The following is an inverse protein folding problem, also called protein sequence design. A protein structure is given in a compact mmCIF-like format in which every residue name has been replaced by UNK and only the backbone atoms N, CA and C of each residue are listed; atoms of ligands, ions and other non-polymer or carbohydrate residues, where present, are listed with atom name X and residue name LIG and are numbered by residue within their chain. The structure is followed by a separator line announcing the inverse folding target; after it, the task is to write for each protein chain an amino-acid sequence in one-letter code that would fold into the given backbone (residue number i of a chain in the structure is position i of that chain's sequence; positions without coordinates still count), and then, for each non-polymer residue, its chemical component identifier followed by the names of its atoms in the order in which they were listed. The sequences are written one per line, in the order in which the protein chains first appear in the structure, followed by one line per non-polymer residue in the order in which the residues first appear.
data_IF_181986829643
#
_entry.id   IF_181986829643
#
_cell.length_a   1.000
_cell.length_b   1.000
_cell.length_c   1.000
_cell.angle_alpha   90.00
_cell.angle_beta   90.00
_cell.angle_gamma   90.00
#
_symmetry.space_group_name_H-M   'P 1'
#
loop_
_entity.id
_entity.type
_entity.pdbx_description
1 polymer ?
#
# COMPACT_ATOMS: atom_id res chain seq x y z
N UNK A 1 3.11 -0.72 -21.54
CA UNK A 1 3.33 -1.56 -20.28
C UNK A 1 2.52 -1.34 -18.97
N UNK A 2 2.91 -0.22 -18.57
CA UNK A 2 2.86 0.65 -17.32
C UNK A 2 1.61 1.22 -17.60
N UNK A 3 1.36 2.11 -18.38
CA UNK A 3 -0.28 2.58 -18.05
C UNK A 3 -1.12 1.61 -18.14
N UNK A 4 -1.01 0.77 -19.08
CA UNK A 4 -1.99 -0.57 -19.44
C UNK A 4 -2.30 -1.08 -17.93
N UNK A 5 -1.06 -1.19 -16.78
CA UNK A 5 -1.14 -2.12 -16.10
C UNK A 5 -1.89 -0.97 -14.86
N UNK A 6 -1.44 0.31 -14.97
CA UNK A 6 -1.99 0.96 -13.85
C UNK A 6 -3.56 1.32 -14.31
N UNK A 7 -4.18 1.40 -15.28
CA UNK A 7 -5.45 1.21 -16.00
C UNK A 7 -6.03 0.03 -15.22
N UNK A 8 -5.34 -1.00 -15.68
CA UNK A 8 -6.29 -2.51 -15.22
C UNK A 8 -6.14 -2.22 -13.43
N UNK A 9 -5.43 -1.87 -12.78
CA UNK A 9 -5.86 -1.81 -11.25
C UNK A 9 -6.55 -1.05 -10.91
N UNK A 10 -6.62 0.77 -11.21
CA UNK A 10 -7.21 1.89 -11.21
C UNK A 10 -8.57 1.67 -11.59
N UNK A 11 -9.11 0.77 -12.98
CA UNK A 11 -10.39 1.00 -13.30
C UNK A 11 -11.70 -0.09 -12.14
N UNK A 12 -11.12 -0.44 -10.68
CA UNK A 12 -11.65 -1.33 -9.91
C UNK A 12 -11.79 0.25 -9.22
N UNK A 13 -11.26 1.38 -8.50
CA UNK A 13 -11.59 1.84 -7.90
C UNK A 13 -11.70 3.42 -8.53
N UNK A 14 -11.68 3.54 -9.57
CA UNK A 14 -11.51 5.10 -10.27
C UNK A 14 -12.09 4.53 -11.77
N UNK A 15 -12.84 5.49 -12.24
CA UNK A 15 -13.12 5.67 -13.46
C UNK A 15 -12.15 5.95 -14.70
N UNK A 16 -11.17 6.65 -14.07
CA UNK A 16 -9.59 6.63 -14.73
C UNK A 16 -8.86 6.45 -13.93
N UNK A 17 -7.34 5.93 -14.64
CA UNK A 17 -6.12 6.18 -13.79
C UNK A 17 -5.81 7.16 -13.65
N UNK A 18 -6.12 8.27 -14.02
CA UNK A 18 -5.90 10.10 -14.32
C UNK A 18 -6.76 10.48 -12.67
N UNK A 19 -7.45 10.02 -12.30
CA UNK A 19 -7.95 10.10 -10.53
C UNK A 19 -7.28 9.72 -9.68
N UNK A 20 -6.44 8.74 -9.62
CA UNK A 20 -5.68 8.44 -8.55
C UNK A 20 -4.33 8.90 -9.15
N UNK A 21 -3.56 9.05 -10.19
CA UNK A 21 -2.38 9.86 -10.30
C UNK A 21 -2.63 11.52 -9.87
N UNK A 22 -3.83 12.04 -9.92
CA UNK A 22 -3.71 13.46 -9.43
C UNK A 22 -4.31 13.59 -7.79
N UNK A 23 -4.88 12.55 -7.40
CA UNK A 23 -4.62 12.23 -5.75
C UNK A 23 -3.14 12.12 -5.13
N UNK A 24 -2.27 11.13 -5.84
CA UNK A 24 -0.91 11.01 -5.46
C UNK A 24 -0.34 11.68 -5.18
N UNK A 25 -0.13 12.63 -6.71
CA UNK A 25 0.40 13.93 -7.13
C UNK A 25 -0.03 15.18 -5.94
N UNK A 26 -0.81 15.37 -5.73
CA UNK A 26 -1.33 16.67 -5.47
C UNK A 26 -1.55 16.34 -3.58
N UNK A 27 -1.34 15.06 -3.10
CA UNK A 27 -1.21 14.61 -1.52
C UNK A 27 0.17 14.30 -1.17
N UNK A 28 1.20 14.33 -2.28
CA UNK A 28 2.64 13.16 -1.87
C UNK A 28 2.56 11.92 -1.39
N UNK A 29 1.53 11.24 -2.11
CA UNK A 29 0.76 9.82 -1.86
C UNK A 29 1.84 8.69 -2.48
N UNK A 30 1.18 7.75 -2.14
CA UNK A 30 2.10 6.34 -2.79
C UNK A 30 1.27 5.70 -2.76
N UNK A 31 1.23 4.37 -3.65
CA UNK A 31 0.30 3.15 -3.64
C UNK A 31 0.97 2.14 -3.39
N UNK A 32 1.15 1.31 -2.09
CA UNK A 32 1.96 0.11 -2.26
C UNK A 32 0.95 -1.13 -1.93
N UNK A 33 1.91 -2.23 -1.36
CA UNK A 33 0.85 -3.47 -1.01
C UNK A 33 0.66 -4.48 -2.09
N UNK A 34 -0.52 -4.85 -2.50
CA UNK A 34 -1.27 -5.86 -3.48
C UNK A 34 -0.92 -5.03 -5.05
N UNK A 35 -1.23 -4.05 -4.94
CA UNK A 35 -1.15 -3.06 -6.08
C UNK A 35 0.00 -2.97 -6.97
N UNK A 36 0.83 -2.33 -5.79
CA UNK A 36 2.28 -1.91 -6.33
C UNK A 36 3.33 -3.46 -7.02
N UNK A 37 2.94 -4.74 -5.78
CA UNK A 37 2.79 -6.14 -6.16
C UNK A 37 3.14 -6.61 -7.58
N UNK A 38 1.53 -5.88 -8.46
CA UNK A 38 1.45 -6.42 -9.52
C UNK A 38 1.51 -5.37 -10.80
N UNK A 39 1.91 -4.02 -10.70
CA UNK A 39 2.39 -3.06 -11.18
C UNK A 39 4.08 -3.46 -11.35
N UNK A 40 4.44 -4.17 -10.43
CA UNK A 40 6.41 -4.83 -10.81
C UNK A 40 6.03 -6.46 -11.42
N UNK A 41 5.54 -7.03 -10.92
CA UNK A 41 5.15 -8.58 -11.69
C UNK A 41 5.02 -8.72 -12.86
N UNK A 42 5.14 -9.68 -13.80
CA UNK A 42 4.65 -10.13 -14.69
C UNK A 42 3.56 -10.43 -14.43
N UNK A 43 2.49 -9.89 -15.74
CA UNK A 43 0.61 -10.23 -15.75
C UNK A 43 0.74 -11.70 -15.76
N UNK A 44 1.48 -12.84 -16.35
CA UNK A 44 1.15 -14.24 -15.85
C UNK A 44 1.81 -14.50 -15.03
N UNK A 45 1.88 -14.01 -13.60
CA UNK A 45 2.53 -14.02 -12.39
C UNK A 45 1.19 -14.13 -11.38
N UNK A 46 0.49 -13.26 -11.84
CA UNK A 46 -0.79 -12.80 -10.94
C UNK A 46 -2.20 -12.96 -11.46
N UNK A 47 -2.15 -13.88 -10.74
CA UNK A 47 -3.43 -14.61 -10.78
C UNK A 47 -4.47 -14.68 -9.48
N UNK A 48 -3.98 -13.76 -8.50
CA UNK A 48 -4.38 -13.97 -7.53
C UNK A 48 -5.71 -12.50 -7.74
N UNK A 49 -6.67 -12.09 -7.35
CA UNK A 49 -7.80 -11.34 -7.13
C UNK A 49 -7.28 -9.72 -7.13
N UNK A 50 -7.67 -8.52 -7.74
CA UNK A 50 -7.28 -7.22 -7.12
C UNK A 50 -8.55 -6.23 -6.10
N UNK A 51 -8.05 -6.62 -4.89
CA UNK A 51 -9.65 -6.66 -3.59
C UNK A 51 -8.87 -5.51 -2.91
N UNK A 52 -7.86 -4.90 -2.26
CA UNK A 52 -7.59 -3.91 -1.93
C UNK A 52 -6.29 -2.83 -2.33
N UNK A 53 -6.69 -1.65 -2.39
CA UNK A 53 -6.02 -0.31 -2.89
C UNK A 53 -5.09 0.27 -1.20
N UNK A 54 -3.96 0.48 -1.38
CA UNK A 54 -3.45 0.93 -0.51
C UNK A 54 -2.83 2.18 -0.17
N UNK A 55 -3.44 3.18 0.46
CA UNK A 55 -2.56 4.36 0.06
C UNK A 55 -2.01 5.04 0.76
N UNK A 56 -0.65 5.36 1.02
CA UNK A 56 0.17 6.11 2.20
C UNK A 56 0.65 7.70 2.13
N UNK A 57 0.27 8.24 2.97
CA UNK A 57 -0.07 9.59 2.80
C UNK A 57 1.03 10.64 3.89
N UNK A 58 1.85 11.49 4.03
CA UNK A 58 1.84 12.43 5.12
C UNK A 58 1.65 12.68 5.93
N UNK A 59 1.41 12.81 6.88
CA UNK A 59 0.57 13.44 8.12
C UNK A 59 0.22 14.72 7.70
N UNK A 60 1.18 15.39 7.55
CA UNK A 60 0.27 17.09 6.68
C UNK A 60 -0.56 17.20 5.98
N UNK A 61 -0.57 16.06 4.44
CA UNK A 61 -1.13 16.41 3.78
C UNK A 61 -2.79 15.01 3.62
N UNK A 62 -2.40 14.66 4.80
CA UNK A 62 -3.63 13.37 4.70
C UNK A 62 -5.31 14.22 5.25
N UNK A 63 -5.76 15.54 5.25
CA UNK A 63 -6.96 16.22 5.20
C UNK A 63 -7.24 15.95 3.37
N UNK A 64 -6.26 16.89 2.76
CA UNK A 64 -6.40 17.18 1.45
C UNK A 64 -7.04 15.94 0.54
N UNK A 65 -6.17 14.48 0.80
CA UNK A 65 -6.55 13.32 0.26
C UNK A 65 -7.76 12.66 0.98
N UNK A 66 -8.12 13.06 2.28
CA UNK A 66 -9.15 12.87 2.79
C UNK A 66 -10.50 13.62 1.58
N UNK A 67 -10.48 14.84 1.21
CA UNK A 67 -11.31 15.59 0.80
C UNK A 67 -11.75 15.04 -0.86
N UNK A 68 -10.45 15.00 -1.07
CA UNK A 68 -10.36 14.13 -2.26
C UNK A 68 -10.77 12.91 -3.25
N UNK A 69 -11.17 11.88 -1.75
CA UNK A 69 -11.12 10.79 -2.00
C UNK A 69 -13.30 10.97 -1.70
N UNK A 70 -13.31 12.00 -0.75
CA UNK A 70 -14.92 12.39 -0.72
C UNK A 70 -15.23 12.70 -1.81
N UNK A 71 -14.82 13.86 -2.76
CA UNK A 71 -15.12 14.03 -3.67
C UNK A 71 -15.94 13.11 -4.91
N UNK A 72 -14.62 11.76 -4.91
CA UNK A 72 -14.89 11.19 -5.37
C UNK A 72 -15.62 9.60 -5.17
N UNK A 73 -16.79 10.43 -3.75
CA UNK A 73 -17.73 9.80 -3.63
C UNK A 73 -17.21 8.33 -2.45
N UNK A 74 -16.39 8.24 -2.04
CA UNK A 74 -15.31 7.46 -1.50
C UNK A 74 -15.72 8.23 0.03
N UNK A 75 -16.61 7.20 1.07
CA UNK A 75 -16.63 7.72 2.52
C UNK A 75 -15.90 6.95 3.31
N UNK A 76 -15.78 7.44 4.75
CA UNK A 76 -14.78 6.81 5.61
C UNK A 76 -15.54 5.79 6.35
N UNK A 77 -15.46 4.18 5.92
CA UNK A 77 -16.20 3.35 6.71
C UNK A 77 -15.33 2.74 8.00
N UNK A 78 -14.21 2.77 8.05
CA UNK A 78 -13.92 2.42 9.49
C UNK A 78 -12.65 3.59 9.55
N UNK A 79 -12.82 3.84 11.18
CA UNK A 79 -11.39 4.65 11.31
C UNK A 79 -10.70 3.68 12.26
N UNK A 80 -9.30 3.96 11.88
CA UNK A 80 -8.45 3.07 12.82
C UNK A 80 -7.84 4.22 14.03
N UNK A 81 -7.42 3.41 14.92
CA UNK A 81 -7.21 5.03 16.22
C UNK A 81 -5.65 5.20 16.17
N UNK A 82 -5.16 6.29 16.23
CA UNK A 82 -4.14 7.23 15.94
C UNK A 82 -3.12 6.60 17.22
N UNK A 83 -1.86 6.29 16.59
CA UNK A 83 -0.92 5.82 17.41
C UNK A 83 -0.07 7.46 17.69
N UNK A 84 -0.56 7.72 18.72
CA UNK A 84 0.06 9.18 19.73
C UNK A 84 1.26 8.83 20.56
N UNK A 85 1.64 7.39 20.43
CA UNK A 85 2.96 6.94 21.58
C UNK A 85 4.03 7.86 20.41
N UNK A 86 4.61 8.72 21.71
CA UNK A 86 5.70 8.97 20.62
C UNK A 86 6.78 8.02 21.01
N UNK A 87 6.89 6.76 21.49
CA UNK A 87 7.90 5.97 21.62
C UNK A 87 7.66 4.85 20.90
N UNK A 88 5.96 4.80 19.97
CA UNK A 88 5.85 3.50 19.11
C UNK A 88 6.82 3.64 17.94
N UNK A 89 7.78 2.27 17.81
CA UNK A 89 8.87 2.18 16.75
C UNK A 89 7.85 2.06 15.23
N UNK A 90 6.92 2.00 15.25
CA UNK A 90 5.96 2.49 13.76
C UNK A 90 5.57 3.64 13.48
N UNK A 91 6.21 3.92 12.42
CA UNK A 91 6.02 5.08 11.46
C UNK A 91 4.37 5.34 10.84
N UNK A 92 3.39 4.50 11.20
CA UNK A 92 2.17 4.38 11.32
C UNK A 92 1.38 5.56 12.53
N UNK A 93 0.93 6.42 12.32
CA UNK A 93 -0.24 7.43 12.27
C UNK A 93 -1.27 6.81 12.79
N UNK A 94 -1.77 6.15 11.54
CA UNK A 94 -3.62 5.79 11.78
C UNK A 94 -3.44 5.02 10.24
N UNK A 95 -4.79 3.87 10.57
CA UNK A 95 -5.00 3.64 9.16
C UNK A 95 -6.88 3.94 8.89
N UNK A 96 -7.03 4.60 7.96
CA UNK A 96 -8.48 4.69 7.81
C UNK A 96 -9.27 4.12 6.18
N UNK A 97 -10.21 3.23 6.35
CA UNK A 97 -10.51 2.59 5.34
C UNK A 97 -12.02 3.33 4.85
N UNK A 98 -11.48 3.81 3.52
CA UNK A 98 -12.32 4.08 2.59
C UNK A 98 -13.35 3.15 1.87
N UNK A 99 -14.66 3.72 1.40
CA UNK A 99 -15.56 3.10 0.21
C UNK A 99 -16.50 3.40 -0.29
N UNK A 100 -16.89 3.56 -1.66
CA UNK A 100 -18.08 3.29 -2.30
C UNK A 100 -19.39 2.86 -2.44
N UNK A 101 -19.19 1.62 -1.63
CA UNK A 101 -20.49 0.59 -2.08
C UNK A 101 -19.71 -0.65 -2.96
N UNK A 102 -18.16 -0.16 -3.70
CA UNK A 102 -17.83 -1.16 -5.06
C UNK A 102 -16.99 -1.73 -4.33
N UNK A 103 -15.69 -0.83 -3.64
CA UNK A 103 -14.51 -1.03 -3.84
C UNK A 103 -14.47 -0.39 -2.43
N UNK A 104 -12.91 -0.58 -1.88
CA UNK A 104 -12.22 -0.26 -0.64
C UNK A 104 -11.21 0.29 -0.99
N UNK A 105 -11.08 1.30 -0.02
CA UNK A 105 -8.96 1.44 -0.15
C UNK A 105 -8.99 2.00 1.45
N UNK A 106 -7.79 1.38 1.60
CA UNK A 106 -7.00 1.73 3.02
C UNK A 106 -6.06 2.81 2.86
N UNK A 107 -6.53 4.09 3.70
CA UNK A 107 -5.56 5.23 4.25
C UNK A 107 -4.53 4.77 5.07
N UNK A 108 -2.71 4.84 4.31
CA UNK A 108 -2.35 4.64 5.85
C UNK A 108 -1.66 6.07 6.11
N UNK A 109 -1.73 6.74 6.84
CA UNK A 109 -1.20 7.69 7.25
C UNK A 109 0.29 7.38 8.07
N UNK A 110 1.30 8.65 7.32
CA UNK A 110 2.46 8.34 7.97
C UNK A 110 2.80 9.73 9.08
N UNK A 111 3.77 9.31 10.10
CA UNK A 111 3.63 10.39 11.37
C UNK A 111 4.98 10.86 10.55
N UNK A 112 5.68 10.54 10.00
CA UNK A 112 6.75 11.35 9.05
C UNK A 112 6.41 12.28 8.16
N UNK A 113 7.03 13.02 7.71
CA UNK A 113 6.90 13.40 6.18
C UNK A 113 7.05 12.77 5.22
N UNK A 114 7.24 11.71 5.21
CA UNK A 114 7.14 10.73 3.80
C UNK A 114 6.19 9.77 3.89
N UNK A 115 5.89 9.35 2.81
CA UNK A 115 4.45 8.84 2.46
C UNK A 115 5.20 7.06 2.79
N UNK A 116 6.46 7.21 3.11
CA UNK A 116 7.62 6.20 2.15
C UNK A 116 7.78 5.41 3.76
N UNK A 117 7.99 5.58 5.04
CA UNK A 117 8.23 5.17 6.20
C UNK A 117 7.87 4.21 6.30
N UNK A 118 6.56 4.46 6.41
CA UNK A 118 6.07 2.73 6.57
C UNK A 118 5.71 1.65 5.75
N UNK A 119 6.31 1.98 4.77
CA UNK A 119 6.91 0.53 3.78
C UNK A 119 7.96 -0.08 3.91
N UNK A 120 9.23 0.80 4.35
CA UNK A 120 10.29 0.08 5.01
C UNK A 120 9.85 -0.78 5.97
N UNK A 121 9.29 -0.21 6.60
CA UNK A 121 9.18 -0.88 8.04
C UNK A 121 8.25 -2.26 7.97
N UNK A 122 7.60 -2.34 6.52
CA UNK A 122 6.96 -3.92 6.55
C UNK A 122 7.56 -5.06 7.01
N UNK A 123 7.13 -6.25 7.49
CA UNK A 123 7.61 -7.24 7.83
C UNK A 123 8.45 -7.99 6.67
N UNK A 124 8.39 -7.79 5.34
CA UNK A 124 8.49 -8.54 4.30
C UNK A 124 8.86 -7.73 2.83
N UNK A 125 9.98 -8.26 2.50
CA UNK A 125 10.10 -7.13 1.04
C UNK A 125 9.61 -7.24 -0.11
N UNK A 126 8.66 -8.43 0.18
CA UNK A 126 7.74 -8.54 -1.17
C UNK A 126 6.68 -7.29 -1.55
N UNK A 127 6.31 -6.86 -0.43
CA UNK A 127 5.61 -5.31 -0.10
C UNK A 127 5.73 -4.21 0.15
N UNK A 128 7.65 -4.09 -0.44
CA UNK A 128 8.33 -2.96 -0.09
C UNK A 128 8.47 -2.03 -1.46
N UNK A 129 7.59 -2.38 -2.52
CA UNK A 129 7.30 -1.72 -3.68
C UNK A 129 5.95 -1.00 -3.78
N UNK A 130 6.37 0.12 -4.15
CA UNK A 130 5.29 1.24 -4.63
C UNK A 130 5.02 2.30 -6.36
N UNK A 131 4.00 2.71 -6.07
CA UNK A 131 4.35 3.99 -7.02
C UNK A 131 3.77 5.04 -6.83
N UNK A 132 4.37 6.04 -7.15
CA UNK A 132 3.38 7.12 -7.00
C UNK A 132 2.65 7.69 -8.36
N UNK A 133 2.72 9.03 -8.85
CA UNK A 133 1.79 9.39 -9.77
C UNK A 133 2.59 9.17 -11.09
N UNK A 134 3.99 9.18 -11.26
CA UNK A 134 4.69 9.46 -12.24
C UNK A 134 5.74 7.94 -12.64
N UNK A 135 5.65 7.41 -11.14
CA UNK A 135 6.55 6.11 -11.48
C UNK A 135 6.55 4.88 -10.42
N UNK A 136 7.34 4.32 -11.13
CA UNK A 136 7.34 2.87 -10.15
C UNK A 136 8.51 2.47 -9.49
N UNK A 137 8.69 2.26 -8.28
CA UNK A 137 9.58 1.78 -7.94
C UNK A 137 9.75 0.25 -6.95
N UNK A 138 10.28 -0.56 -7.14
CA UNK A 138 10.80 -1.62 -7.10
C UNK A 138 12.12 -1.71 -5.90
N UNK A 139 11.70 -1.81 -5.01
CA UNK A 139 13.33 -1.83 -3.96
C UNK A 139 13.52 -2.93 -3.96
N UNK A 140 13.44 -4.01 -4.07
CA UNK A 140 14.52 -5.10 -4.42
C UNK A 140 14.11 -6.37 -5.84
N UNK A 141 14.26 -5.55 -6.65
CA UNK A 141 14.32 -6.37 -8.08
C UNK A 141 14.47 -7.51 -7.83
N UNK A 142 15.87 -8.03 -7.90
CA UNK A 142 15.79 -9.71 -8.02
C UNK A 142 15.16 -10.19 -6.93
N UNK A 143 14.75 -9.71 -6.11
CA UNK A 143 13.86 -10.98 -5.03
C UNK A 143 12.67 -10.82 -5.59
N UNK A 144 11.75 -9.81 -5.71
CA UNK A 144 10.67 -9.77 -6.23
C UNK A 144 10.42 -10.43 -7.35
N UNK A 145 11.23 -10.20 -8.59
CA UNK A 145 11.06 -10.75 -10.05
C UNK A 145 11.15 -12.39 -9.86
N UNK A 146 11.98 -13.01 -8.60
CA UNK A 146 12.27 -14.47 -8.90
C UNK A 146 11.28 -14.95 -7.47
N UNK A 147 9.91 -14.09 -7.24
CA UNK A 147 8.91 -14.46 -6.18
C UNK A 147 9.95 -14.72 -5.19
N UNK A 148 10.70 -14.47 -4.80
CA UNK A 148 11.14 -14.24 -3.46
C UNK A 148 10.96 -13.25 -2.63
N UNK A 149 11.02 -13.22 -1.29
CA UNK A 149 11.11 -12.09 -0.31
C UNK A 149 12.14 -12.33 0.62
N UNK A 150 12.54 -11.40 1.53
CA UNK A 150 12.71 -11.46 2.93
C UNK A 150 12.24 -10.69 3.78
N UNK A 151 12.47 -11.73 5.06
CA UNK A 151 11.83 -11.16 6.42
C UNK A 151 12.33 -9.76 7.12
N UNK A 152 11.59 -8.75 7.20
CA UNK A 152 12.51 -7.60 8.06
C UNK A 152 12.16 -8.07 9.39
N UNK A 153 13.73 -8.33 9.55
CA UNK A 153 14.15 -8.98 10.78
C UNK A 153 13.80 -7.88 11.75
N UNK A 154 13.74 -6.43 11.67
CA UNK A 154 13.62 -5.66 12.67
C UNK A 154 12.13 -6.23 13.32
N UNK A 155 11.21 -6.75 13.11
CA UNK A 155 9.79 -7.23 13.79
C UNK A 155 10.10 -8.47 14.72
N UNK A 156 10.79 -9.37 14.11
CA UNK A 156 11.50 -10.38 15.03
C UNK A 156 12.20 -10.28 15.96
N UNK A 157 13.46 -9.22 16.07
CA UNK A 157 14.02 -9.28 17.50
C UNK A 157 12.86 -8.15 18.12
N UNK A 158 11.78 -7.84 17.69
CA UNK A 158 11.46 -7.25 18.48
C UNK A 158 10.28 -7.92 19.34
N UNK A 159 9.95 -9.24 19.14
CA UNK A 159 9.01 -10.12 19.28
C UNK A 159 7.43 -9.81 19.24
N UNK A 160 7.64 -8.81 18.03
CA UNK A 160 6.15 -8.54 17.47
C UNK A 160 5.50 -8.83 16.63
N UNK A 161 5.84 -10.12 16.30
CA UNK A 161 4.99 -10.81 15.00
C UNK A 161 3.94 -11.46 15.84
N UNK A 162 2.66 -10.46 15.14
CA UNK A 162 1.67 -10.82 15.62
C UNK A 162 0.68 -11.59 14.21
N UNK A 163 -0.41 -12.37 14.83
CA UNK A 163 -1.26 -13.21 14.02
C UNK A 163 -1.50 -12.59 12.72
N UNK A 164 -2.05 -11.62 12.13
CA UNK A 164 -2.01 -10.46 11.26
C UNK A 164 -0.71 -10.40 10.35
N UNK A 165 0.77 -10.12 11.03
CA UNK A 165 1.72 -10.04 10.02
C UNK A 165 2.00 -11.74 9.62
N UNK A 166 1.66 -13.08 10.34
CA UNK A 166 1.71 -14.11 9.78
C UNK A 166 0.76 -14.42 8.86
N UNK A 167 -0.28 -14.11 8.95
CA UNK A 167 -1.61 -14.06 7.97
C UNK A 167 -1.33 -13.75 6.42
N UNK A 168 -0.77 -12.61 6.99
CA UNK A 168 0.05 -12.01 5.45
C UNK A 168 1.12 -12.24 4.87
N UNK A 169 2.37 -12.96 5.59
CA UNK A 169 3.60 -13.84 5.15
C UNK A 169 2.68 -15.44 4.29
N UNK A 170 1.78 -15.66 4.71
CA UNK A 170 0.68 -17.06 4.50
C UNK A 170 0.34 -16.18 2.79
N UNK A 171 -0.52 -15.21 2.80
CA UNK A 171 -1.06 -14.64 2.04
C UNK A 171 0.03 -14.38 0.39
N UNK A 172 1.48 -13.98 0.85
CA UNK A 172 1.95 -13.88 -0.42
C UNK A 172 2.59 -15.49 -0.61
N UNK A 173 2.93 -15.96 0.12
CA UNK A 173 3.30 -17.26 0.60
C UNK A 173 2.39 -17.82 -0.43
N UNK A 174 0.81 -17.86 -0.51
CA UNK A 174 0.05 -18.74 -1.66
C UNK A 174 -0.04 -17.82 -2.80
N UNK A 175 0.88 -16.76 -2.91
CA UNK A 175 1.26 -16.37 -4.11
C UNK A 175 2.13 -16.58 -4.97
N UNK A 176 2.61 -17.67 -4.63
CA UNK A 176 3.83 -18.30 -5.44
C UNK A 176 5.35 -17.49 -4.36
N UNK A 177 5.58 -16.84 -3.24
CA UNK A 177 6.45 -16.49 -3.11
C UNK A 177 6.91 -17.32 -1.98
N UNK A 178 8.38 -17.55 -2.17
CA UNK A 178 9.46 -17.58 -1.17
C UNK A 178 9.74 -17.02 -0.28
N UNK A 179 9.35 -17.06 1.14
CA UNK A 179 9.47 -16.13 2.15
C UNK A 179 10.80 -16.66 2.86
#
# INVERSE_FOLDING_TARGET
YLRHQLDVICTSFFPTSDHLTNILSACNAVVSGSAALRMVLPAHACHWPSSDLDIYVPLHSHKQLYNLLQKNHYNIIRNGKPNIQHYSTSSIFTVTTFGNGQSLIDVIISKTMSALSPIFQFYSTAIMNFFSADSLYCTYPSLTLHHCAMINMSSLCQHTFSPTHIQALLKYKSRGFCI
#
